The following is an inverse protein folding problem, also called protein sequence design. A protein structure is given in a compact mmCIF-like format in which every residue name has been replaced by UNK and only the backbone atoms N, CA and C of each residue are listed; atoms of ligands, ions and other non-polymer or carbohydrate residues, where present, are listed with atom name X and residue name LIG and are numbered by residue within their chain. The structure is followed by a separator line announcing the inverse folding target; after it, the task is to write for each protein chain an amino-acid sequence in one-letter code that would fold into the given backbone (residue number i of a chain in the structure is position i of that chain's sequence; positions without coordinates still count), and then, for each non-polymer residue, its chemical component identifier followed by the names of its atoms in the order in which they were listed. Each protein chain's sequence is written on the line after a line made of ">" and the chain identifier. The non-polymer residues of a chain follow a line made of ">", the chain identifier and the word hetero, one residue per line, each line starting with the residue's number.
data_IF_417884197784
#
_entry.id   IF_417884197784
#
_cell.length_a   1.000
_cell.length_b   1.000
_cell.length_c   1.000
_cell.angle_alpha   90.00
_cell.angle_beta   90.00
_cell.angle_gamma   90.00
#
_symmetry.space_group_name_H-M   'P 1'
#
loop_
_entity.id
_entity.type
_entity.pdbx_description
1 polymer ?
#
# COMPACT_ATOMS: atom_id res chain seq x y z
N UNK A 1 -15.53 -19.17 4.15
CA UNK A 1 -13.98 -18.99 5.32
C UNK A 1 -12.61 -18.29 5.24
N UNK A 2 -11.96 -18.35 5.41
CA UNK A 2 -10.70 -17.42 4.74
C UNK A 2 -9.66 -18.03 5.24
N UNK A 3 -8.42 -19.03 4.48
CA UNK A 3 -7.60 -19.85 5.61
C UNK A 3 -6.60 -19.14 4.89
N UNK A 4 -5.30 -19.90 5.71
CA UNK A 4 -3.90 -19.54 5.68
C UNK A 4 -2.93 -20.44 4.45
N UNK A 5 -2.38 -20.26 3.96
CA UNK A 5 -1.12 -20.90 3.58
C UNK A 5 -0.24 -20.59 3.55
N UNK A 6 0.96 -20.81 4.14
CA UNK A 6 2.32 -21.08 4.42
C UNK A 6 3.27 -20.86 3.15
N UNK A 7 3.73 -20.14 3.00
CA UNK A 7 4.81 -20.70 1.59
C UNK A 7 6.49 -20.48 1.84
N UNK A 8 7.02 -20.49 0.85
CA UNK A 8 8.26 -20.24 1.06
C UNK A 8 8.51 -18.52 0.86
N UNK A 9 9.16 -18.36 1.82
CA UNK A 9 9.43 -16.67 1.87
C UNK A 9 10.23 -16.27 0.43
N UNK A 10 9.52 -14.68 0.01
CA UNK A 10 9.61 -14.72 -1.32
C UNK A 10 9.23 -15.27 -2.93
N UNK A 11 8.30 -16.17 -2.52
CA UNK A 11 7.76 -17.11 -3.59
C UNK A 11 6.03 -16.78 -3.37
N UNK A 12 5.36 -15.84 -2.62
CA UNK A 12 4.10 -15.77 -2.72
C UNK A 12 3.22 -14.86 -4.13
N UNK A 13 4.13 -14.22 -4.69
CA UNK A 13 3.28 -14.08 -6.11
C UNK A 13 3.30 -15.44 -6.87
N UNK A 14 4.62 -16.13 -6.59
CA UNK A 14 4.61 -17.73 -7.38
C UNK A 14 3.32 -18.76 -7.02
N UNK A 15 3.12 -18.49 -5.54
CA UNK A 15 2.47 -19.18 -5.67
C UNK A 15 0.66 -19.00 -6.08
N UNK A 16 0.55 -17.50 -5.76
CA UNK A 16 -0.51 -16.96 -6.13
C UNK A 16 -0.89 -17.19 -7.82
N UNK A 17 0.24 -17.33 -8.48
CA UNK A 17 -0.27 -17.62 -9.98
C UNK A 17 -0.73 -19.01 -10.01
N UNK A 18 -0.04 -20.37 -9.57
CA UNK A 18 0.21 -21.19 -9.32
C UNK A 18 -1.38 -21.84 -9.22
N UNK A 19 -1.97 -20.91 -7.72
CA UNK A 19 -2.94 -21.47 -7.36
C UNK A 19 -4.09 -20.63 -7.94
N UNK A 20 -3.74 -19.50 -8.98
CA UNK A 20 -4.67 -18.62 -10.06
C UNK A 20 -5.21 -19.28 -11.09
N UNK A 21 -3.97 -20.26 -11.64
CA UNK A 21 -3.64 -20.98 -12.57
C UNK A 21 -4.60 -22.53 -12.52
N UNK A 22 -4.74 -22.96 -11.63
CA UNK A 22 -4.93 -24.49 -10.95
C UNK A 22 -6.84 -24.03 -10.59
N UNK A 23 -7.20 -22.93 -10.03
CA UNK A 23 -8.91 -22.84 -9.70
C UNK A 23 -9.13 -22.51 -11.13
N UNK A 24 -8.96 -21.96 -12.49
CA UNK A 24 -9.60 -21.60 -13.24
C UNK A 24 -9.13 -23.08 -14.05
N UNK A 25 -8.63 -23.56 -14.15
CA UNK A 25 -8.14 -24.96 -14.77
C UNK A 25 -9.15 -26.14 -14.43
N UNK A 26 -9.59 -26.02 -12.70
CA UNK A 26 -10.42 -27.06 -12.17
C UNK A 26 -11.77 -26.92 -11.65
N UNK A 27 -11.86 -24.94 -12.10
CA UNK A 27 -12.93 -24.12 -12.22
C UNK A 27 -13.46 -24.47 -10.91
N UNK A 28 -12.95 -24.25 -9.87
CA UNK A 28 -13.19 -24.02 -8.78
C UNK A 28 -13.42 -23.02 -8.17
N UNK A 29 -14.55 -23.05 -6.67
CA UNK A 29 -14.93 -22.20 -6.56
C UNK A 29 -14.18 -21.06 -4.95
N UNK A 30 -13.49 -20.47 -5.47
CA UNK A 30 -12.32 -20.02 -4.66
C UNK A 30 -12.81 -18.14 -5.17
N UNK A 31 -12.66 -17.82 -3.93
CA UNK A 31 -13.59 -15.88 -3.83
C UNK A 31 -12.25 -15.14 -4.29
N UNK A 32 -11.26 -15.26 -3.36
CA UNK A 32 -10.23 -14.71 -3.57
C UNK A 32 -8.96 -15.29 -2.73
N UNK A 33 -7.60 -14.69 -3.52
CA UNK A 33 -6.43 -14.62 -2.97
C UNK A 33 -5.74 -13.32 -2.88
N UNK A 34 -4.96 -13.54 -1.76
CA UNK A 34 -4.49 -12.49 -1.01
C UNK A 34 -3.06 -12.58 -0.28
N UNK A 35 -1.99 -11.75 -0.85
CA UNK A 35 -0.97 -11.42 0.42
C UNK A 35 -0.10 -10.49 0.74
N UNK A 36 -0.26 -9.68 1.83
CA UNK A 36 0.41 -8.09 1.50
C UNK A 36 1.86 -8.22 1.69
N UNK A 37 2.62 -7.36 1.43
CA UNK A 37 3.82 -6.93 1.35
C UNK A 37 4.37 -7.07 2.94
N UNK A 38 3.73 -6.54 3.95
CA UNK A 38 4.58 -6.22 5.27
C UNK A 38 4.09 -8.32 5.99
N UNK A 39 3.72 -8.91 5.36
CA UNK A 39 3.62 -10.19 5.74
C UNK A 39 4.15 -11.59 4.83
N UNK A 40 5.28 -11.71 5.15
CA UNK A 40 6.21 -12.65 3.90
C UNK A 40 6.27 -13.75 4.57
N UNK A 41 6.03 -14.85 3.47
CA UNK A 41 5.80 -16.62 3.84
C UNK A 41 4.37 -16.88 3.88
N UNK A 42 2.92 -15.81 3.57
CA UNK A 42 1.95 -16.41 3.79
C UNK A 42 1.17 -15.78 2.55
N UNK A 43 -0.13 -16.63 2.36
CA UNK A 43 -0.77 -16.13 1.49
C UNK A 43 -2.51 -16.35 2.26
N UNK A 44 -3.15 -15.55 1.62
CA UNK A 44 -4.62 -15.85 2.37
C UNK A 44 -5.57 -16.21 1.32
N UNK A 45 -6.53 -17.15 1.29
CA UNK A 45 -6.99 -17.50 0.51
C UNK A 45 -8.63 -18.08 1.38
N UNK A 46 -9.74 -17.60 0.02
CA UNK A 46 -11.10 -17.51 0.77
C UNK A 46 -11.95 -18.32 -0.11
N UNK A 47 -13.11 -18.88 0.54
CA UNK A 47 -13.33 -20.07 -0.02
C UNK A 47 -14.40 -21.24 0.98
N UNK A 48 -14.75 -22.04 0.07
CA UNK A 48 -15.29 -23.47 1.05
C UNK A 48 -14.26 -24.33 1.14
N UNK A 49 -13.92 -24.78 2.60
CA UNK A 49 -13.49 -25.28 3.04
C UNK A 49 -12.57 -26.53 2.03
N UNK A 50 -13.73 -27.33 1.39
CA UNK A 50 -13.42 -28.38 0.67
C UNK A 50 -12.30 -27.96 -0.79
N UNK A 51 -12.97 -26.68 -0.89
CA UNK A 51 -12.75 -26.41 -2.45
C UNK A 51 -10.99 -25.40 -1.97
N UNK A 52 -11.32 -24.81 -0.82
CA UNK A 52 -9.52 -24.78 -0.48
C UNK A 52 -8.44 -25.89 -0.66
N UNK A 53 -8.96 -26.95 0.27
CA UNK A 53 -8.04 -27.73 0.36
C UNK A 53 -7.42 -28.66 -1.22
N UNK A 54 -8.52 -29.05 -1.49
CA UNK A 54 -8.99 -28.63 -3.02
C UNK A 54 -7.73 -28.21 -4.06
N UNK A 55 -7.62 -27.10 -4.10
CA UNK A 55 -7.01 -25.74 -4.48
C UNK A 55 -5.27 -26.06 -3.72
N UNK A 56 -5.07 -25.95 -2.45
CA UNK A 56 -3.91 -26.33 -1.57
C UNK A 56 -2.85 -27.53 -2.23
N UNK A 57 -3.92 -28.45 -2.86
CA UNK A 57 -2.82 -29.83 -3.13
C UNK A 57 -1.75 -29.57 -4.17
N UNK A 58 -1.08 -30.44 -3.68
CA UNK A 58 0.52 -30.52 -4.80
C UNK A 58 0.58 -29.40 -5.13
N UNK A 59 0.87 -27.49 -4.53
CA UNK A 59 0.98 -26.65 -4.98
C UNK A 59 2.70 -26.46 -4.57
N UNK A 60 3.58 -26.18 -6.01
CA UNK A 60 4.84 -25.99 -5.88
C UNK A 60 5.10 -24.90 -4.74
N UNK A 61 6.34 -24.62 -3.76
CA UNK A 61 6.42 -23.59 -2.96
C UNK A 61 5.32 -23.58 -1.51
N UNK A 62 4.25 -24.14 -1.33
CA UNK A 62 3.00 -24.37 -0.76
C UNK A 62 4.11 -25.07 0.43
N UNK A 63 4.66 -24.58 2.07
CA UNK A 63 5.13 -25.84 3.12
C UNK A 63 3.52 -25.61 3.76
N UNK A 64 2.30 -25.94 3.81
CA UNK A 64 1.51 -25.72 4.43
C UNK A 64 0.28 -24.95 4.42
N UNK A 65 -0.79 -25.64 5.00
CA UNK A 65 -2.15 -25.70 5.18
C UNK A 65 -2.58 -25.19 6.68
N UNK A 66 -3.07 -23.72 7.17
CA UNK A 66 -3.27 -23.85 8.35
C UNK A 66 -5.09 -23.51 8.36
N UNK A 67 -5.83 -25.02 8.38
CA UNK A 67 -7.54 -25.09 8.24
C UNK A 67 -7.88 -24.59 10.08
N UNK A 68 -7.89 -23.05 9.66
CA UNK A 68 -8.42 -22.19 10.94
C UNK A 68 -8.98 -20.66 10.11
N UNK A 69 -10.11 -20.09 10.22
CA UNK A 69 -10.87 -19.30 9.50
C UNK A 69 -9.60 -18.51 10.06
N UNK A 70 -9.70 -17.03 9.94
CA UNK A 70 -8.92 -15.99 9.74
C UNK A 70 -9.88 -15.09 9.99
N UNK A 71 -10.51 -13.95 10.94
CA UNK A 71 -11.53 -13.27 10.48
C UNK A 71 -10.94 -12.17 10.23
N UNK A 72 -11.89 -11.42 9.67
CA UNK A 72 -11.34 -10.05 8.72
C UNK A 72 -10.94 -8.80 9.31
N UNK A 73 -11.25 -8.70 10.62
CA UNK A 73 -10.71 -7.58 11.37
C UNK A 73 -9.27 -8.32 11.53
N UNK A 74 -9.08 -8.94 11.33
CA UNK A 74 -7.05 -9.31 11.00
C UNK A 74 -6.45 -8.94 10.45
N UNK A 75 -7.38 -8.95 8.60
CA UNK A 75 -6.78 -8.16 7.64
C UNK A 75 -6.75 -6.80 7.11
N UNK A 76 -7.86 -6.33 7.87
CA UNK A 76 -8.02 -4.83 7.63
C UNK A 76 -7.31 -4.22 7.40
N UNK A 77 -6.23 -4.36 8.61
CA UNK A 77 -4.60 -3.40 8.50
C UNK A 77 -3.67 -3.36 7.26
N UNK A 78 -3.88 -4.79 6.82
CA UNK A 78 -3.32 -4.81 5.85
C UNK A 78 -3.33 -4.25 4.07
N UNK A 79 -5.09 -4.31 4.29
CA UNK A 79 -6.15 -3.31 2.78
C UNK A 79 -6.66 -2.05 3.50
N UNK A 80 -6.23 -1.31 5.11
CA UNK A 80 -6.21 -0.18 4.48
C UNK A 80 -4.62 0.19 4.26
N UNK A 81 -4.23 0.87 2.90
CA UNK A 81 -3.32 1.89 2.65
C UNK A 81 -3.46 2.66 3.59
N UNK A 82 -2.76 2.91 4.30
CA UNK A 82 -2.61 4.33 5.24
C UNK A 82 -2.02 5.52 3.97
N UNK A 83 -2.80 5.85 3.57
CA UNK A 83 -3.15 7.23 3.04
C UNK A 83 -2.48 7.85 4.62
N UNK A 84 -1.44 8.27 4.98
CA UNK A 84 -0.90 9.27 5.67
C UNK A 84 -1.72 10.56 4.41
N UNK A 85 -2.43 10.87 4.07
CA UNK A 85 -3.00 12.09 4.10
C UNK A 85 -2.21 13.58 4.86
N UNK A 86 -1.00 13.50 5.24
CA UNK A 86 -0.48 15.11 5.44
C UNK A 86 -1.06 16.13 5.45
N UNK A 87 -2.17 16.32 5.97
CA UNK A 87 -2.96 17.76 5.81
C UNK A 87 -2.30 19.03 5.74
N UNK A 88 -1.53 19.46 4.69
CA UNK A 88 -0.80 20.19 4.40
C UNK A 88 -1.70 22.14 4.72
N UNK A 89 -0.84 22.92 5.29
CA UNK A 89 -2.03 23.63 5.60
C UNK A 89 -1.24 24.99 4.88
N UNK A 90 -1.76 26.04 4.75
CA UNK A 90 -1.49 27.18 4.29
C UNK A 90 -0.67 27.52 5.53
N UNK A 91 0.83 28.17 5.73
CA UNK A 91 1.74 28.70 6.25
C UNK A 91 2.56 27.50 6.81
N UNK A 92 2.63 26.13 6.68
CA UNK A 92 3.03 25.04 6.82
C UNK A 92 4.64 25.26 5.86
N UNK A 93 5.49 24.80 6.45
CA UNK A 93 6.93 24.24 5.69
C UNK A 93 7.16 23.36 5.47
N UNK A 94 7.65 23.29 4.03
CA UNK A 94 7.30 21.80 3.61
C UNK A 94 9.05 21.74 2.90
N UNK A 95 9.82 20.71 2.80
CA UNK A 95 10.58 19.99 2.36
C UNK A 95 10.34 19.77 0.75
N UNK A 96 11.11 20.09 -0.76
CA UNK A 96 10.93 19.65 -1.67
C UNK A 96 11.47 18.43 -2.03
N UNK A 97 11.02 16.98 -2.14
CA UNK A 97 12.01 15.93 -2.64
C UNK A 97 11.65 15.69 -4.05
N UNK A 98 10.91 16.62 -4.75
CA UNK A 98 10.95 16.21 -6.16
C UNK A 98 12.26 17.11 -7.00
N UNK A 99 12.69 16.49 -8.34
CA UNK A 99 13.50 17.93 -8.89
C UNK A 99 12.85 18.49 -10.04
N UNK A 100 13.44 19.38 -9.87
CA UNK A 100 14.70 20.53 -9.87
C UNK A 100 15.02 20.83 -8.71
N UNK A 101 13.99 21.13 -7.58
CA UNK A 101 14.32 21.96 -6.20
C UNK A 101 14.37 20.76 -5.14
N UNK A 102 15.10 19.67 -5.06
CA UNK A 102 15.02 18.98 -4.61
C UNK A 102 15.80 19.36 -3.40
N UNK A 103 15.52 19.34 -1.92
CA UNK A 103 16.31 19.47 -0.70
C UNK A 103 15.91 20.98 0.05
N UNK A 104 15.50 22.11 -0.89
CA UNK A 104 14.73 23.26 -0.41
C UNK A 104 13.73 23.35 0.66
N UNK A 105 13.36 23.97 1.59
CA UNK A 105 12.66 24.42 2.23
C UNK A 105 11.58 25.81 1.71
N UNK A 106 10.43 25.44 1.43
CA UNK A 106 9.31 26.60 0.90
C UNK A 106 8.61 26.45 1.89
N UNK A 107 7.31 27.60 2.33
CA UNK A 107 6.41 28.13 2.96
C UNK A 107 5.26 27.68 2.23
N UNK A 108 4.44 27.16 2.38
CA UNK A 108 3.08 26.85 1.93
C UNK A 108 2.18 27.93 1.52
N UNK A 109 1.94 28.63 0.42
CA UNK A 109 0.87 30.24 0.35
C UNK A 109 0.01 29.85 -0.47
N UNK A 110 -0.57 28.37 -1.08
CA UNK A 110 -1.76 27.92 -1.71
C UNK A 110 -1.91 26.46 -1.07
N UNK A 111 -3.10 26.03 -0.76
CA UNK A 111 -3.34 24.63 -1.47
C UNK A 111 -4.80 23.94 -2.21
N UNK A 112 -4.62 23.42 -2.92
CA UNK A 112 -5.74 22.79 -3.82
C UNK A 112 -6.15 21.84 -3.82
N UNK A 113 -6.44 21.19 -2.48
CA UNK A 113 -6.59 19.76 -2.17
C UNK A 113 -7.64 18.84 -3.18
N UNK A 114 -8.46 19.72 -4.60
CA UNK A 114 -8.99 18.91 -5.53
C UNK A 114 -7.88 18.28 -6.67
N UNK A 115 -7.15 19.36 -6.65
CA UNK A 115 -5.99 18.52 -7.27
C UNK A 115 -5.06 17.95 -6.90
N UNK A 116 -4.39 18.27 -5.84
CA UNK A 116 -3.75 17.61 -5.16
C UNK A 116 -2.24 18.42 -5.39
N UNK A 117 -2.01 19.60 -5.28
CA UNK A 117 -1.47 20.61 -5.61
C UNK A 117 -0.96 21.60 -4.53
N UNK A 118 0.01 21.98 -4.31
CA UNK A 118 0.39 23.00 -3.50
C UNK A 118 1.05 24.31 -3.84
N UNK A 119 0.61 25.57 -4.00
CA UNK A 119 1.83 26.68 -3.97
C UNK A 119 2.47 26.69 -3.21
N UNK A 120 3.84 26.65 -3.15
CA UNK A 120 5.19 27.42 -2.02
C UNK A 120 6.04 28.50 -2.23
N UNK A 121 6.36 29.23 -1.35
CA UNK A 121 7.21 30.24 -1.71
C UNK A 121 8.96 29.60 -1.04
N UNK A 122 9.73 29.93 -1.68
CA UNK A 122 10.89 29.58 -1.22
C UNK A 122 11.70 30.31 0.12
N UNK A 123 11.93 29.98 0.93
CA UNK A 123 12.93 30.57 2.43
C UNK A 123 14.28 31.09 1.75
N UNK A 124 15.17 30.35 1.35
CA UNK A 124 16.39 30.96 0.74
C UNK A 124 16.34 32.26 -0.23
N UNK A 125 15.21 31.94 -1.15
CA UNK A 125 15.21 32.77 -2.51
C UNK A 125 14.79 34.31 -1.79
N UNK A 126 15.97 35.31 -2.64
CA UNK A 126 15.87 36.60 -1.87
C UNK A 126 14.49 37.56 -2.50
N UNK A 127 13.74 36.77 -3.68
CA UNK A 127 12.69 37.33 -3.99
C UNK A 127 11.78 35.73 -4.18
N UNK A 128 10.70 36.26 -3.19
CA UNK A 128 9.80 35.00 -3.10
C UNK A 128 9.14 34.66 -4.93
N UNK A 129 9.46 33.56 -4.78
CA UNK A 129 8.61 33.18 -6.80
C UNK A 129 7.82 31.88 -6.48
N UNK A 130 6.15 32.27 -6.64
CA UNK A 130 5.23 31.24 -5.91
C UNK A 130 5.57 29.85 -7.26
N UNK A 131 6.37 28.46 -6.94
CA UNK A 131 5.96 27.43 -7.54
C UNK A 131 4.67 26.35 -6.81
N UNK A 132 3.74 26.55 -8.41
CA UNK A 132 2.85 24.89 -7.94
C UNK A 132 3.62 23.80 -7.96
N UNK A 133 3.78 23.09 -7.18
CA UNK A 133 3.83 21.74 -6.82
C UNK A 133 2.75 20.29 -6.59
N UNK A 134 3.23 18.87 -6.98
CA UNK A 134 2.23 18.07 -6.34
C UNK A 134 2.45 17.81 -4.77
N UNK A 135 1.57 17.58 -3.94
CA UNK A 135 1.82 17.40 -2.82
C UNK A 135 2.57 16.12 -2.61
N UNK A 136 2.88 15.17 -3.43
CA UNK A 136 3.51 13.69 -3.70
C UNK A 136 5.00 14.04 -3.93
N UNK A 137 5.54 15.51 -3.99
CA UNK A 137 6.55 15.89 -4.36
C UNK A 137 7.48 17.13 -3.19
N UNK A 138 6.60 16.58 -2.30
CA UNK A 138 7.10 17.38 -0.70
C UNK A 138 6.77 16.46 0.18
N UNK A 139 7.74 16.65 1.70
CA UNK A 139 7.45 16.51 2.74
C UNK A 139 7.50 17.19 3.97
N UNK A 140 6.39 17.31 5.12
CA UNK A 140 6.45 17.59 5.80
C UNK A 140 7.62 18.35 7.08
N UNK A 141 7.82 19.29 7.00
CA UNK A 141 9.64 19.66 7.74
C UNK A 141 9.34 20.54 9.23
N UNK A 142 7.87 21.14 8.82
CA UNK A 142 7.47 22.17 10.25
C UNK A 142 5.97 22.66 9.78
N UNK A 143 5.11 22.25 11.11
CA UNK A 143 3.61 22.80 10.99
C UNK A 143 3.56 23.75 11.29
N UNK A 144 3.08 25.06 10.77
CA UNK A 144 2.32 26.60 10.79
C UNK A 144 2.49 26.19 12.91
N UNK A 145 3.37 26.63 13.67
CA UNK A 145 3.18 27.29 14.87
C UNK A 145 1.50 27.87 14.89
N UNK A 146 0.99 27.66 15.63
CA UNK A 146 -0.11 28.25 16.44
C UNK A 146 0.62 30.27 17.03
#
# INVERSE_FOLDING_TARGET
>A
MIATIRTTTGRENVVIDSLTTKIQNGKLQIKSLFHPEELRGYVFIEGEPEEIELTVKSVPHVRGFINKDVPMSQLERFLIAEKSEVKFNVGDVVEIIGSPFKGEKAKISRVDETKGEITVEFLEAAIPIPVTISINSVRMYEKKRE
#
